data_IF_058825700284
#
_entry.id   IF_058825700284
#
_cell.length_a   1.000
_cell.length_b   1.000
_cell.length_c   1.000
_cell.angle_alpha   90.00
_cell.angle_beta   90.00
_cell.angle_gamma   90.00
#
_symmetry.space_group_name_H-M   'P 1'
#
loop_
_entity.id
_entity.type
_entity.pdbx_description
1 polymer ?
#
# COMPACT_ATOMS: atom_id res chain seq x y z
N UNK A 1 -6.05 4.98 -22.47
CA UNK A 1 -6.26 6.36 -21.67
C UNK A 1 -7.44 5.57 -20.18
N UNK A 2 -8.70 6.30 -20.32
CA UNK A 2 -8.86 5.42 -19.05
C UNK A 2 -8.66 3.96 -18.64
N UNK A 3 -8.44 3.24 -19.09
CA UNK A 3 -8.30 1.61 -18.18
C UNK A 3 -6.70 1.64 -17.97
N UNK A 4 -5.79 2.67 -18.60
CA UNK A 4 -4.36 2.28 -17.69
C UNK A 4 -4.53 3.33 -16.72
N UNK A 5 -5.16 4.42 -16.06
CA UNK A 5 -5.98 4.82 -15.31
C UNK A 5 -6.29 4.31 -14.72
N UNK A 6 -7.38 3.27 -14.55
CA UNK A 6 -7.64 2.42 -13.74
C UNK A 6 -6.38 1.58 -13.19
N UNK A 7 -6.01 0.46 -14.17
CA UNK A 7 -5.29 -0.14 -14.25
C UNK A 7 -3.70 0.11 -12.74
N UNK A 8 -3.48 1.47 -12.82
CA UNK A 8 -2.42 2.13 -12.15
C UNK A 8 -3.10 2.31 -10.75
N UNK A 9 -4.22 3.32 -10.50
CA UNK A 9 -5.06 3.27 -9.39
C UNK A 9 -5.24 1.95 -8.39
N UNK A 10 -5.44 0.85 -9.28
CA UNK A 10 -5.68 -0.26 -8.78
C UNK A 10 -4.21 -1.29 -8.00
N UNK A 11 -3.25 -1.13 -9.13
CA UNK A 11 -1.96 -1.54 -8.43
C UNK A 11 -1.14 -0.13 -7.14
N UNK A 12 -1.90 0.48 -7.22
CA UNK A 12 -1.70 1.66 -5.95
C UNK A 12 -2.51 0.99 -4.57
N UNK A 13 -3.37 0.18 -4.53
CA UNK A 13 -4.13 -0.17 -3.42
C UNK A 13 -3.05 -0.59 -2.80
N UNK A 14 -2.97 -0.52 -1.09
CA UNK A 14 -2.23 -1.07 -0.11
C UNK A 14 -2.39 -2.89 -0.50
N UNK A 15 -1.28 -3.52 -0.19
CA UNK A 15 -1.04 -4.96 0.05
C UNK A 15 -1.46 -5.64 -1.62
N UNK A 16 -1.77 -5.11 -2.99
CA UNK A 16 -2.19 -5.59 -4.03
C UNK A 16 -0.42 -6.36 -4.20
N UNK A 17 -0.58 -7.41 -4.68
CA UNK A 17 0.90 -7.93 -5.46
C UNK A 17 0.99 -8.22 -6.63
N UNK A 18 -0.32 -8.26 -7.44
CA UNK A 18 -0.88 -8.04 -9.08
C UNK A 18 -1.51 -8.11 -9.42
N UNK A 19 -1.88 -7.04 -10.00
CA UNK A 19 -3.26 -6.51 -10.90
C UNK A 19 -3.12 -7.09 -12.98
N UNK A 20 -4.07 -7.88 -13.48
CA UNK A 20 -4.05 -8.04 -14.42
C UNK A 20 -5.02 -7.48 -15.43
N UNK A 21 -4.89 -7.04 -16.27
CA UNK A 21 -6.08 -6.72 -17.11
C UNK A 21 -6.54 -7.50 -18.21
N UNK A 22 -8.20 -8.08 -17.94
CA UNK A 22 -8.41 -9.38 -19.11
C UNK A 22 -9.10 -8.88 -19.84
N UNK A 23 -8.75 -9.15 -21.49
CA UNK A 23 -8.96 -8.35 -22.57
C UNK A 23 -10.24 -9.44 -23.12
N UNK A 24 -11.00 -8.87 -23.91
CA UNK A 24 -11.67 -8.96 -25.10
C UNK A 24 -12.38 -8.19 -26.00
N UNK A 25 -11.48 -8.79 -27.51
CA UNK A 25 -12.38 -7.70 -28.48
C UNK A 25 -11.68 -5.98 -28.42
N UNK A 26 -10.71 -6.18 -28.15
CA UNK A 26 -10.22 -4.96 -27.69
C UNK A 26 -10.17 -3.76 -26.35
N UNK A 27 -11.41 -4.21 -25.43
CA UNK A 27 -11.83 -3.92 -24.17
C UNK A 27 -11.25 -4.40 -23.23
N UNK A 28 -11.30 -3.63 -22.21
CA UNK A 28 -11.03 -4.55 -20.48
C UNK A 28 -12.65 -5.04 -19.97
N UNK A 29 -12.77 -6.32 -20.48
CA UNK A 29 -13.61 -6.77 -19.41
C UNK A 29 -13.52 -7.26 -18.18
N UNK A 30 -12.34 -7.17 -17.24
CA UNK A 30 -12.32 -6.94 -15.77
C UNK A 30 -10.86 -6.91 -15.80
N UNK A 31 -10.32 -6.40 -14.76
CA UNK A 31 -9.46 -6.85 -14.09
C UNK A 31 -9.61 -7.66 -12.69
N UNK A 32 -8.43 -8.59 -12.88
CA UNK A 32 -7.99 -9.49 -11.76
C UNK A 32 -7.01 -8.67 -10.51
N UNK A 33 -7.51 -8.50 -9.48
CA UNK A 33 -6.30 -7.64 -8.42
C UNK A 33 -6.45 -8.89 -7.41
N UNK A 34 -4.84 -9.35 -7.61
CA UNK A 34 -4.59 -10.42 -6.31
C UNK A 34 -3.56 -9.85 -5.19
N UNK A 35 -4.21 -10.03 -4.11
CA UNK A 35 -3.71 -10.08 -2.98
C UNK A 35 -3.03 -11.21 -2.46
N UNK A 36 -1.72 -11.46 -1.32
CA UNK A 36 -1.17 -12.67 -1.04
C UNK A 36 -0.48 -12.32 0.02
N UNK A 37 -0.96 -13.31 1.10
CA UNK A 37 -0.88 -13.45 2.71
C UNK A 37 -0.09 -14.38 2.92
N UNK A 38 0.85 -13.84 4.01
CA UNK A 38 1.72 -15.50 4.43
C UNK A 38 0.34 -16.30 5.20
N UNK A 39 -0.04 -17.48 5.15
CA UNK A 39 -0.94 -18.37 5.34
C UNK A 39 -0.56 -18.18 7.37
N UNK A 40 0.15 -18.14 8.02
CA UNK A 40 0.61 -17.63 9.81
C UNK A 40 0.06 -17.07 9.69
N UNK A 41 -0.18 -15.70 9.11
CA UNK A 41 -0.81 -14.27 9.15
C UNK A 41 -2.37 -14.11 9.26
N UNK A 42 -3.14 -15.03 8.72
CA UNK A 42 -4.06 -14.71 8.30
C UNK A 42 -4.82 -15.96 9.45
N UNK A 43 -5.89 -15.45 10.24
CA UNK A 43 -6.60 -15.56 11.65
C UNK A 43 -8.11 -16.39 10.34
N UNK A 44 -8.94 -16.96 11.09
CA UNK A 44 -10.00 -17.84 10.56
C UNK A 44 -11.17 -16.44 10.64
N UNK A 45 -10.87 -15.31 10.87
CA UNK A 45 -11.70 -14.30 11.09
C UNK A 45 -11.67 -13.02 9.74
N UNK A 46 -10.38 -12.74 9.92
CA UNK A 46 -9.34 -11.90 8.29
C UNK A 46 -9.32 -12.91 7.15
N UNK A 47 -9.45 -14.13 7.31
CA UNK A 47 -9.91 -14.89 5.79
C UNK A 47 -11.55 -14.47 6.04
N UNK A 48 -12.63 -14.78 6.26
CA UNK A 48 -14.04 -14.75 6.45
C UNK A 48 -14.20 -12.97 5.68
N UNK A 49 -13.08 -12.08 6.50
CA UNK A 49 -13.86 -10.64 6.22
C UNK A 49 -12.74 -10.47 4.84
N UNK A 50 -11.98 -10.80 4.46
CA UNK A 50 -11.21 -10.94 3.06
C UNK A 50 -11.65 -12.04 2.10
N UNK A 51 -12.32 -13.04 2.19
CA UNK A 51 -13.13 -13.56 1.40
C UNK A 51 -14.50 -13.07 0.97
N UNK A 52 -15.04 -12.32 2.14
CA UNK A 52 -16.46 -11.12 1.75
C UNK A 52 -16.23 -9.94 1.37
N UNK A 53 -14.84 -9.67 1.11
CA UNK A 53 -14.63 -8.25 0.09
C UNK A 53 -15.21 -7.83 -1.09
N UNK A 54 -14.90 -8.82 -1.38
CA UNK A 54 -15.82 -8.69 -2.87
C UNK A 54 -16.44 -10.56 -3.65
N UNK A 55 -17.43 -10.14 -4.39
CA UNK A 55 -18.48 -11.13 -4.81
C UNK A 55 -17.68 -12.44 -5.76
N UNK A 56 -16.51 -11.56 -6.46
CA UNK A 56 -15.73 -12.74 -7.30
C UNK A 56 -14.49 -12.33 -6.85
N UNK A 57 -14.24 -13.21 -5.55
CA UNK A 57 -13.42 -14.30 -5.36
C UNK A 57 -12.78 -15.14 -4.85
N UNK A 58 -11.54 -15.71 -5.54
CA UNK A 58 -10.58 -16.99 -5.88
C UNK A 58 -9.80 -16.67 -4.65
N UNK A 59 -9.81 -17.71 -3.64
CA UNK A 59 -8.41 -18.35 -2.95
C UNK A 59 -7.76 -19.19 -2.89
N UNK A 60 -6.89 -19.24 -3.07
CA UNK A 60 -5.62 -20.29 -3.66
C UNK A 60 -4.32 -20.27 -2.15
N UNK A 61 -4.56 -21.57 -2.01
CA UNK A 61 -3.88 -22.15 -0.55
C UNK A 61 -2.37 -21.92 -1.51
N UNK A 62 -1.53 -21.99 -1.27
CA UNK A 62 0.17 -22.18 -2.37
C UNK A 62 0.78 -23.60 -0.75
N UNK A 63 0.54 -24.87 -0.67
CA UNK A 63 1.29 -25.47 -0.16
C UNK A 63 2.55 -25.47 0.13
N UNK A 64 3.20 -25.19 -0.40
CA UNK A 64 4.58 -24.92 -0.85
C UNK A 64 5.48 -23.78 -0.52
N UNK A 65 4.93 -22.65 -0.72
CA UNK A 65 5.30 -20.79 0.12
C UNK A 65 4.62 -20.86 1.27
N UNK A 66 3.27 -21.50 1.84
CA UNK A 66 2.52 -21.43 2.97
C UNK A 66 2.35 -19.63 3.37
N UNK A 67 1.43 -19.54 1.87
CA UNK A 67 1.09 -18.15 1.92
C UNK A 67 -0.06 -18.78 0.76
N UNK A 68 -1.23 -17.69 1.60
CA UNK A 68 -2.47 -17.12 1.03
C UNK A 68 -2.73 -16.22 -0.33
N UNK A 69 -3.09 -16.82 -1.28
CA UNK A 69 -3.32 -16.06 -2.73
C UNK A 69 -5.20 -15.48 -2.65
N UNK A 70 -5.78 -14.46 -2.55
CA UNK A 70 -7.02 -13.72 -3.22
C UNK A 70 -6.76 -13.23 -4.30
N UNK A 71 -7.40 -13.75 -5.56
CA UNK A 71 -7.84 -13.17 -6.41
C UNK A 71 -9.52 -12.54 -6.63
N UNK A 72 -9.31 -11.53 -6.59
CA UNK A 72 -10.47 -10.41 -6.91
C UNK A 72 -10.87 -9.73 -8.64
N UNK A 73 -11.72 -10.27 -8.74
CA UNK A 73 -12.39 -10.16 -10.05
C UNK A 73 -13.33 -8.90 -10.08
N UNK A 74 -12.56 -7.43 -10.51
CA UNK A 74 -13.07 -6.39 -10.91
C UNK A 74 -13.73 -5.73 -11.93
N UNK A 75 -14.55 -5.61 -12.38
CA UNK A 75 -15.13 -4.99 -13.63
C UNK A 75 -14.60 -3.38 -13.78
N UNK A 76 -14.51 -2.50 -14.97
CA UNK A 76 -13.91 -1.23 -15.04
C UNK A 76 -15.17 -0.08 -14.37
N UNK A 77 -16.24 -0.26 -14.32
CA UNK A 77 -17.23 0.32 -13.64
C UNK A 77 -17.23 0.47 -12.20
N UNK A 78 -16.68 -1.32 -11.45
CA UNK A 78 -16.51 -1.50 -10.09
C UNK A 78 -15.68 -1.07 -9.26
N UNK A 79 -14.52 -0.38 -10.31
CA UNK A 79 -13.18 0.13 -9.82
C UNK A 79 -13.04 0.83 -8.71
N UNK A 80 -14.35 2.06 -8.67
CA UNK A 80 -14.16 2.66 -7.63
C UNK A 80 -14.83 2.26 -6.31
N UNK A 81 -16.23 1.38 -6.09
CA UNK A 81 -16.64 0.85 -5.06
C UNK A 81 -15.69 -0.28 -4.34
N UNK A 82 -15.18 -1.09 -5.61
CA UNK A 82 -13.84 -1.92 -5.10
C UNK A 82 -12.82 -1.44 -4.31
N UNK A 83 -11.86 0.12 -4.44
CA UNK A 83 -11.42 0.38 -4.19
C UNK A 83 -11.89 1.19 -2.79
N UNK A 84 -13.08 1.47 -2.51
CA UNK A 84 -13.35 2.27 -1.17
C UNK A 84 -13.55 1.07 -0.05
N UNK A 85 -14.03 -0.15 -0.40
CA UNK A 85 -14.67 -1.33 -0.04
C UNK A 85 -12.81 -1.79 0.58
N UNK A 86 -12.31 -2.21 -0.14
CA UNK A 86 -10.85 -2.73 -0.16
C UNK A 86 -9.60 -1.79 0.97
N UNK A 87 -10.01 -0.60 0.66
CA UNK A 87 -9.16 0.61 1.65
C UNK A 87 -9.92 0.70 3.33
N UNK A 88 -11.39 0.43 3.03
CA UNK A 88 -11.94 -0.49 4.29
C UNK A 88 -11.33 -0.94 5.17
N UNK A 89 -11.26 -2.55 4.54
CA UNK A 89 -11.25 -3.98 4.96
C UNK A 89 -9.99 -4.41 4.83
N UNK A 90 -8.88 -3.86 4.09
CA UNK A 90 -7.90 -4.44 3.96
C UNK A 90 -6.85 -3.38 5.52
N UNK A 91 -7.22 -2.21 5.83
CA UNK A 91 -6.86 -1.64 6.77
C UNK A 91 -7.82 -2.44 8.30
N UNK A 92 -8.51 -3.19 8.39
CA UNK A 92 -9.03 -4.21 9.48
C UNK A 92 -8.21 -5.38 9.26
N UNK A 93 -8.03 -5.81 8.11
CA UNK A 93 -7.47 -7.01 7.75
C UNK A 93 -5.94 -7.19 7.95
N UNK A 94 -5.42 -6.03 8.03
CA UNK A 94 -3.94 -5.79 7.94
C UNK A 94 -3.61 -5.57 9.63
N UNK A 95 -5.08 -4.96 10.54
CA UNK A 95 -4.86 -5.09 12.12
C UNK A 95 -5.55 -6.32 12.48
N UNK A 96 -6.14 -7.28 11.86
CA UNK A 96 -6.45 -9.00 12.35
C UNK A 96 -5.26 -9.89 12.29
N UNK A 97 -4.50 -9.39 10.55
CA UNK A 97 -3.69 -10.41 10.78
C UNK A 97 -2.57 -10.84 10.99
N UNK A 98 -2.04 -9.83 12.31
CA UNK A 98 -1.45 -9.98 13.31
C UNK A 98 -0.11 -10.63 13.57
N UNK A 99 0.15 -10.36 12.79
CA UNK A 99 1.94 -10.13 11.73
C UNK A 99 2.12 -9.17 12.56
N UNK A 100 3.43 -9.06 13.69
CA UNK A 100 4.03 -7.51 14.02
C UNK A 100 4.75 -7.56 12.67
N UNK A 101 4.01 -6.61 12.01
CA UNK A 101 5.01 -6.08 10.73
C UNK A 101 5.40 -4.49 11.11
N UNK A 102 6.03 -4.84 12.37
CA UNK A 102 7.02 -3.45 12.78
C UNK A 102 7.14 -2.13 12.28
N UNK A 103 5.81 -1.81 12.66
CA UNK A 103 5.44 -0.65 12.18
C UNK A 103 6.69 0.50 12.59
N UNK A 104 7.37 0.70 11.49
CA UNK A 104 8.32 1.52 11.02
C UNK A 104 8.27 2.46 11.30
N UNK A 105 8.61 3.56 12.70
CA UNK A 105 8.51 5.29 12.40
C UNK A 105 9.73 5.58 12.28
N UNK A 106 9.75 6.41 10.99
CA UNK A 106 10.53 7.29 10.50
C UNK A 106 10.60 9.07 10.46
N UNK A 107 11.07 9.43 11.65
CA UNK A 107 11.26 10.79 12.09
C UNK A 107 12.26 11.51 11.16
N UNK A 108 12.31 12.32 9.92
CA UNK A 108 13.40 13.28 9.46
C UNK A 108 13.27 14.60 9.73
N UNK A 109 14.54 14.93 10.75
CA UNK A 109 14.57 16.30 10.64
C UNK A 109 15.39 16.73 9.82
N UNK A 110 14.61 18.05 9.19
CA UNK A 110 15.41 18.88 8.26
C UNK A 110 16.54 20.72 8.63
N UNK A 111 16.57 21.14 7.42
CA UNK A 111 17.56 22.15 8.57
C UNK A 111 16.80 23.60 8.38
N UNK A 112 15.82 22.94 7.77
CA UNK A 112 14.53 24.02 7.35
C UNK A 112 13.19 23.30 7.21
N UNK A 113 11.88 24.42 7.14
CA UNK A 113 10.64 24.13 6.94
C UNK A 113 10.73 23.75 5.62
N UNK A 114 9.58 22.39 6.04
CA UNK A 114 9.38 21.77 4.50
C UNK A 114 7.89 21.87 4.42
N UNK A 115 8.60 22.55 2.74
CA UNK A 115 7.48 23.28 1.88
C UNK A 115 6.15 22.19 1.45
N UNK A 116 5.21 22.78 1.37
CA UNK A 116 3.44 22.18 1.03
C UNK A 116 4.38 21.11 -0.07
N UNK A 117 4.51 21.38 -0.72
CA UNK A 117 5.15 20.81 -2.33
C UNK A 117 5.48 19.54 -2.23
N UNK A 118 6.58 20.15 -1.54
CA UNK A 118 7.53 18.87 -0.91
C UNK A 118 7.03 17.90 -0.34
N UNK A 119 6.05 17.93 0.82
CA UNK A 119 4.71 17.00 1.37
C UNK A 119 4.06 16.11 0.18
N UNK A 120 3.51 17.53 -1.06
CA UNK A 120 2.78 16.45 -1.31
C UNK A 120 3.59 15.42 -2.12
N UNK A 121 4.69 15.47 -3.00
CA UNK A 121 5.51 14.56 -3.79
C UNK A 121 6.20 13.66 -2.71
N UNK A 122 6.17 14.00 -1.14
CA UNK A 122 6.70 12.73 -0.32
C UNK A 122 5.81 12.12 -0.62
N UNK A 123 4.44 12.48 -0.48
CA UNK A 123 3.45 11.63 0.21
C UNK A 123 2.95 10.87 -1.09
N UNK A 124 2.95 11.29 -2.04
CA UNK A 124 3.13 10.49 -3.71
C UNK A 124 3.79 9.63 -3.67
N UNK A 125 4.83 9.62 -3.03
CA UNK A 125 5.95 8.59 -3.53
C UNK A 125 6.08 7.40 -1.87
N UNK A 126 5.04 7.25 -1.14
CA UNK A 126 4.84 6.69 -0.59
C UNK A 126 3.71 5.59 -0.70
N UNK A 127 3.22 4.57 -0.35
CA UNK A 127 2.21 3.44 -0.10
C UNK A 127 0.99 3.99 0.53
N UNK A 128 -0.21 3.34 -0.23
CA UNK A 128 -1.62 3.61 0.80
C UNK A 128 -1.65 3.83 1.71
N UNK A 129 -0.87 2.54 2.62
CA UNK A 129 -0.88 2.15 3.73
C UNK A 129 0.29 3.16 4.63
N UNK A 130 1.13 3.80 4.11
CA UNK A 130 1.96 4.44 4.64
C UNK A 130 1.77 5.92 5.10
N UNK A 131 1.82 6.06 6.39
CA UNK A 131 1.09 7.74 6.75
C UNK A 131 2.74 8.38 6.53
N UNK A 132 2.20 9.63 6.17
CA UNK A 132 3.42 11.07 6.22
C UNK A 132 2.42 12.42 6.98
N UNK A 133 3.41 12.64 8.15
CA UNK A 133 2.80 13.84 8.98
C UNK A 133 3.86 14.98 9.09
N UNK A 134 3.34 16.00 8.77
CA UNK A 134 4.79 16.97 8.54
C UNK A 134 4.57 17.97 9.53
N UNK A 135 5.16 18.81 10.03
CA UNK A 135 5.66 19.74 11.36
C UNK A 135 6.60 20.54 11.53
N UNK A 136 6.82 21.68 10.83
CA UNK A 136 7.62 22.47 10.92
C UNK A 136 8.92 21.99 9.56
N UNK A 137 9.42 21.54 10.73
CA UNK A 137 11.16 20.96 9.79
C UNK A 137 10.96 19.26 10.04
N UNK A 138 9.84 19.13 10.69
CA UNK A 138 9.78 17.45 10.83
C UNK A 138 9.41 16.86 9.65
N UNK A 139 9.62 15.43 9.20
CA UNK A 139 8.53 14.63 8.63
C UNK A 139 8.50 13.37 9.61
N UNK A 140 7.53 12.95 9.73
CA UNK A 140 7.19 11.87 10.64
C UNK A 140 6.64 10.42 9.27
N UNK A 141 6.94 9.77 8.95
CA UNK A 141 7.02 8.44 8.14
C UNK A 141 6.25 7.51 9.47
N UNK A 142 5.29 6.96 9.10
CA UNK A 142 4.50 5.49 9.75
C UNK A 142 4.75 4.28 8.46
N UNK A 143 5.43 3.44 8.32
CA UNK A 143 5.84 2.43 7.55
C UNK A 143 5.17 1.20 8.51
N UNK A 144 3.91 0.35 7.24
CA UNK A 144 3.94 -0.73 7.65
C UNK A 144 3.91 -1.50 6.58
N UNK A 145 4.91 -2.63 7.12
CA UNK A 145 5.18 -3.81 6.81
C UNK A 145 6.00 -3.51 5.89
N UNK A 146 6.79 -2.38 5.86
CA UNK A 146 8.28 -1.89 4.82
C UNK A 146 9.29 -3.29 5.03
N UNK A 147 9.97 -3.97 3.79
CA UNK A 147 10.87 -4.85 4.17
C UNK A 147 12.45 -4.15 4.20
N UNK A 148 11.72 -2.74 3.92
CA UNK A 148 12.89 -1.96 3.10
C UNK A 148 12.91 -0.24 3.31
N UNK A 149 13.07 0.10 4.83
CA UNK A 149 13.03 1.40 5.37
C UNK A 149 13.92 1.87 4.88
N UNK A 150 15.13 1.73 4.65
CA UNK A 150 16.23 2.37 4.19
C UNK A 150 16.29 2.67 2.60
N UNK A 151 15.47 1.97 1.79
CA UNK A 151 14.96 2.95 0.33
C UNK A 151 13.75 3.48 0.23
N UNK A 152 12.93 3.63 1.48
CA UNK A 152 12.25 4.61 1.15
C UNK A 152 12.47 6.04 1.83
N UNK A 153 13.73 5.93 3.06
CA UNK A 153 14.43 7.13 3.56
C UNK A 153 15.49 7.48 2.61
N UNK A 154 16.11 6.46 1.72
CA UNK A 154 17.02 7.53 0.10
C UNK A 154 15.52 8.30 -0.52
N UNK A 155 14.74 7.79 -0.73
CA UNK A 155 13.62 8.28 -1.93
C UNK A 155 13.23 9.34 -1.20
N UNK A 156 12.65 9.47 0.31
CA UNK A 156 12.24 10.60 0.74
C UNK A 156 13.05 12.04 0.77
N UNK A 157 14.58 11.37 0.99
CA UNK A 157 15.70 12.27 1.49
C UNK A 157 16.04 13.01 -0.22
N UNK A 158 15.80 12.58 -1.52
CA UNK A 158 15.69 12.68 -2.81
C UNK A 158 15.25 13.37 -2.94
N UNK A 159 13.75 13.38 -2.23
CA UNK A 159 12.82 14.37 -2.67
C UNK A 159 12.93 15.63 -2.22
N UNK A 160 13.55 15.25 -1.00
CA UNK A 160 13.79 16.79 -0.03
C UNK A 160 14.78 17.11 -0.54
N UNK A 161 15.94 16.82 -0.94
CA UNK A 161 16.98 17.07 -1.77
C UNK A 161 16.80 18.40 -3.26
N UNK A 162 15.70 17.62 -3.89
CA UNK A 162 15.33 18.73 -5.09
C UNK A 162 14.46 20.12 -3.84
N UNK A 163 14.03 20.28 -3.43
CA UNK A 163 13.81 21.51 -2.81
C UNK A 163 14.84 22.26 -1.80
N UNK A 164 15.81 21.52 -1.93
CA UNK A 164 17.20 22.14 -1.29
C UNK A 164 17.03 21.75 0.51
N UNK A 165 15.72 21.02 0.88
CA UNK A 165 16.39 20.74 1.84
C UNK A 165 17.90 19.39 2.59
N UNK A 166 18.40 19.53 3.68
CA UNK A 166 19.38 18.96 4.43
C UNK A 166 19.04 18.22 5.71
N UNK A 167 19.20 17.40 5.82
CA UNK A 167 18.78 16.22 6.83
C UNK A 167 19.69 16.87 7.89
N UNK A 168 19.08 17.53 9.36
CA UNK A 168 19.54 17.63 10.35
C UNK A 168 19.86 16.42 11.40
N UNK A 169 18.36 15.35 11.21
CA UNK A 169 18.63 14.64 11.78
C UNK A 169 17.87 13.20 11.40
N UNK A 170 17.99 11.87 11.77
CA UNK A 170 17.41 10.63 11.69
C UNK A 170 16.84 10.04 12.96
N UNK A 171 15.85 9.77 13.02
CA UNK A 171 15.37 8.83 14.25
C UNK A 171 14.49 8.05 13.44
N UNK A 172 15.17 6.37 14.04
CA UNK A 172 13.63 5.51 13.57
C UNK A 172 14.04 4.53 14.60
N UNK A 173 12.21 4.53 14.88
CA UNK A 173 11.92 3.26 16.01
C UNK A 173 10.70 2.38 15.39
N UNK A 174 11.16 1.39 15.80
CA UNK A 174 10.35 -0.20 15.65
C UNK A 174 9.58 0.37 16.99
N UNK A 175 8.25 0.15 16.51
CA UNK A 175 6.95 -0.21 17.32
C UNK A 175 6.30 -1.14 17.34
#
# INVERSE_FOLDING_TARGET
MKDERIFASLLRLPGVSRVNAVRSQGSVKHFNVTYTFDRANLDAEALDVLARLWPFCTIEADPTEGSIKFDFLVRPEEVSLFQLKANTVLERAAAIAGGDRAAVTLTLEFDRHVPPECEVEMRASLRGTDCLESSGRDVVVRLTGCKDVAAVEERLLRIAGRFGLNLAGVCRKTA
#
